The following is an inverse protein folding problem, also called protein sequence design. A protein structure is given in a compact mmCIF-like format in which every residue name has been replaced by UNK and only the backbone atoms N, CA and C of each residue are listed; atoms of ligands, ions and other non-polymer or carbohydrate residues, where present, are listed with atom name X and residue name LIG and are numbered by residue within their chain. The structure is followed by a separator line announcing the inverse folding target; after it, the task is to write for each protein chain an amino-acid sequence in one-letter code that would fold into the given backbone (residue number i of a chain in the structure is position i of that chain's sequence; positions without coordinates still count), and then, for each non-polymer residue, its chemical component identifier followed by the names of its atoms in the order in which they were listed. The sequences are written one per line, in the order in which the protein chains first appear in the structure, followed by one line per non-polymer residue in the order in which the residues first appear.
data_IF_166240852307
#
_entry.id   IF_166240852307
#
_cell.length_a   1.000
_cell.length_b   1.000
_cell.length_c   1.000
_cell.angle_alpha   90.00
_cell.angle_beta   90.00
_cell.angle_gamma   90.00
#
_symmetry.space_group_name_H-M   'P 1'
#
loop_
_entity.id
_entity.type
_entity.pdbx_description
1 polymer ?
#
# COMPACT_ATOMS: atom_id res chain seq x y z
N UNK A 1 -61.82 -18.65 26.12
CA UNK A 1 -60.13 -18.97 25.97
C UNK A 1 -60.11 -17.96 24.30
N UNK A 2 -60.95 -17.71 23.68
CA UNK A 2 -61.01 -17.31 21.99
C UNK A 2 -59.72 -16.02 22.45
N UNK A 3 -60.03 -15.12 23.05
CA UNK A 3 -60.04 -13.57 23.26
C UNK A 3 -58.31 -13.62 23.76
N UNK A 4 -57.17 -14.63 24.19
CA UNK A 4 -56.13 -14.28 24.94
C UNK A 4 -55.31 -15.22 23.82
N UNK A 5 -55.77 -15.65 22.40
CA UNK A 5 -55.13 -16.30 21.56
C UNK A 5 -54.73 -14.89 20.68
N UNK A 6 -55.76 -14.14 20.79
CA UNK A 6 -55.18 -12.69 19.49
C UNK A 6 -54.43 -11.84 20.60
N UNK A 7 -54.59 -11.90 21.92
CA UNK A 7 -53.38 -11.10 22.52
C UNK A 7 -51.85 -11.33 22.82
N UNK A 8 -52.43 -13.40 22.61
CA UNK A 8 -50.95 -13.40 22.13
C UNK A 8 -49.86 -13.33 21.33
N UNK A 9 -50.60 -13.37 19.75
CA UNK A 9 -50.41 -13.15 18.37
C UNK A 9 -50.37 -11.99 18.38
N UNK A 10 -50.50 -10.49 18.91
CA UNK A 10 -50.14 -9.36 18.80
C UNK A 10 -49.07 -9.04 19.61
N UNK A 11 -48.37 -9.76 20.89
CA UNK A 11 -47.04 -9.09 21.26
C UNK A 11 -46.17 -9.68 20.10
N UNK A 12 -46.26 -11.01 19.89
CA UNK A 12 -45.04 -11.65 18.50
C UNK A 12 -44.36 -10.49 17.51
N UNK A 13 -45.29 -9.45 17.53
CA UNK A 13 -45.44 -8.63 15.97
C UNK A 13 -44.05 -7.68 16.32
N UNK A 14 -44.22 -7.18 18.00
CA UNK A 14 -43.28 -6.46 18.70
C UNK A 14 -41.75 -6.42 18.44
N UNK A 15 -41.22 -7.89 18.36
CA UNK A 15 -39.91 -7.47 18.09
C UNK A 15 -39.36 -7.65 17.27
N UNK A 16 -39.96 -6.35 15.97
CA UNK A 16 -39.13 -6.24 14.91
C UNK A 16 -38.32 -5.86 15.17
N UNK A 17 -36.75 -6.32 15.93
CA UNK A 17 -35.45 -5.37 16.03
C UNK A 17 -34.96 -4.90 15.26
N UNK A 18 -35.59 -3.24 15.12
CA UNK A 18 -34.50 -2.71 14.56
C UNK A 18 -32.95 -3.10 14.53
N UNK A 19 -32.46 -4.17 14.03
CA UNK A 19 -30.80 -4.49 13.59
C UNK A 19 -30.52 -3.40 13.07
N UNK A 20 -29.40 -2.64 13.74
CA UNK A 20 -28.49 -1.78 12.62
C UNK A 20 -27.69 -2.31 11.95
N UNK A 21 -27.90 -1.61 10.54
CA UNK A 21 -27.03 -1.95 9.54
C UNK A 21 -25.71 -2.06 10.10
N UNK A 22 -24.97 -2.98 9.74
CA UNK A 22 -23.52 -3.10 10.11
C UNK A 22 -22.39 -2.93 8.65
N UNK A 23 -21.84 -2.21 8.62
CA UNK A 23 -20.71 -2.45 7.38
C UNK A 23 -19.78 -1.18 7.92
N UNK A 24 -18.85 -0.67 6.95
CA UNK A 24 -18.08 0.14 6.62
C UNK A 24 -18.67 1.64 6.73
N UNK A 25 -18.19 2.31 7.69
CA UNK A 25 -19.09 3.81 7.87
C UNK A 25 -18.03 4.99 7.66
N UNK A 26 -16.60 5.06 7.16
CA UNK A 26 -15.95 5.58 6.75
C UNK A 26 -15.73 5.98 5.43
N UNK A 27 -16.61 7.29 5.25
CA UNK A 27 -16.83 7.94 3.94
C UNK A 27 -15.49 8.36 2.82
N UNK A 28 -14.88 7.78 3.31
CA UNK A 28 -12.57 7.58 2.41
C UNK A 28 -12.94 6.25 2.53
N UNK A 29 -13.51 5.06 2.97
CA UNK A 29 -13.33 3.72 2.49
C UNK A 29 -13.95 3.53 1.18
N UNK A 30 -13.22 2.59 0.21
CA UNK A 30 -13.70 1.84 -0.93
C UNK A 30 -14.84 1.40 -0.87
N UNK A 31 -15.39 0.99 0.08
CA UNK A 31 -16.53 0.01 0.10
C UNK A 31 -17.60 0.90 1.79
N UNK A 32 -17.46 2.18 1.87
CA UNK A 32 -18.25 2.66 2.45
C UNK A 32 -19.67 2.63 1.97
N UNK A 33 -20.19 1.88 3.12
CA UNK A 33 -21.54 1.50 3.24
C UNK A 33 -22.64 2.94 4.23
N UNK A 34 -23.45 3.98 3.09
CA UNK A 34 -24.05 4.61 3.46
C UNK A 34 -25.33 4.40 4.08
N UNK A 35 -25.67 3.06 4.44
CA UNK A 35 -26.71 2.44 5.25
C UNK A 35 -26.60 2.15 6.41
N UNK A 36 -25.44 1.71 6.59
CA UNK A 36 -24.67 1.49 7.62
C UNK A 36 -24.48 2.48 9.25
N UNK A 37 -25.13 1.86 10.16
CA UNK A 37 -25.16 2.39 11.61
C UNK A 37 -24.35 2.27 12.46
N UNK A 38 -23.23 1.24 12.21
CA UNK A 38 -22.81 0.59 12.74
C UNK A 38 -21.37 0.54 12.16
N UNK A 39 -19.93 0.74 12.44
CA UNK A 39 -18.94 0.23 12.11
C UNK A 39 -18.25 -1.39 12.62
N UNK A 40 -18.06 -1.90 11.44
CA UNK A 40 -17.89 -3.31 11.69
C UNK A 40 -16.26 -4.05 11.40
N UNK A 41 -15.63 -3.08 11.43
CA UNK A 41 -14.24 -2.63 10.89
C UNK A 41 -13.84 -3.04 9.76
N UNK A 42 -15.01 -3.33 8.78
CA UNK A 42 -14.56 -4.09 7.27
C UNK A 42 -14.00 -2.74 6.33
N UNK A 43 -13.95 -1.82 6.52
CA UNK A 43 -13.67 -0.85 6.06
C UNK A 43 -12.17 -1.02 5.21
N UNK A 44 -12.19 -0.57 3.68
CA UNK A 44 -11.06 -1.36 2.38
C UNK A 44 -10.49 0.01 2.33
N UNK A 45 -9.43 0.37 2.28
CA UNK A 45 -8.85 1.90 1.74
C UNK A 45 -8.07 1.65 0.22
N UNK A 46 -8.15 2.49 -0.39
CA UNK A 46 -7.65 2.65 -1.80
C UNK A 46 -6.05 3.51 -1.78
N UNK A 47 -5.78 3.35 -2.33
CA UNK A 47 -4.28 4.82 -2.59
C UNK A 47 -4.96 6.21 -2.97
N UNK A 48 -5.83 5.88 -3.84
CA UNK A 48 -6.45 7.38 -4.21
C UNK A 48 -6.77 8.03 -3.06
N UNK A 49 -6.79 9.55 -3.07
CA UNK A 49 -7.05 10.33 -1.84
C UNK A 49 -6.23 10.77 -0.73
N UNK A 50 -6.24 12.56 -0.86
CA UNK A 50 -4.80 12.58 -0.48
C UNK A 50 -3.71 12.92 -0.99
N UNK A 51 -2.01 13.25 0.24
CA UNK A 51 -1.15 13.11 -0.34
C UNK A 51 -0.38 11.64 0.51
N UNK A 52 0.51 11.38 0.05
CA UNK A 52 1.20 10.29 0.79
C UNK A 52 2.26 10.27 1.25
N UNK A 53 2.97 11.11 2.02
CA UNK A 53 4.20 12.12 2.61
C UNK A 53 4.73 10.52 3.14
N UNK A 54 6.19 10.29 2.57
CA UNK A 54 7.18 9.07 2.61
C UNK A 54 7.59 9.93 4.05
N UNK A 55 7.53 9.02 4.79
CA UNK A 55 8.25 8.48 6.53
C UNK A 55 9.49 8.34 6.30
N UNK A 56 9.91 6.72 5.82
CA UNK A 56 11.22 6.13 5.33
C UNK A 56 11.06 5.51 3.87
N UNK A 57 12.47 5.21 3.98
CA UNK A 57 12.83 4.11 2.64
C UNK A 57 13.78 3.22 3.55
N UNK A 58 13.43 2.31 3.53
CA UNK A 58 14.58 0.95 4.02
C UNK A 58 15.12 0.08 2.42
N UNK A 59 16.49 -0.38 2.49
CA UNK A 59 16.76 -0.73 1.56
C UNK A 59 17.53 -2.28 2.59
N UNK A 60 17.21 -3.57 2.38
CA UNK A 60 17.45 -4.51 2.58
C UNK A 60 17.82 -5.12 1.83
N UNK A 61 19.11 -6.50 2.00
CA UNK A 61 19.02 -7.26 1.11
C UNK A 61 20.26 -7.72 1.08
N UNK A 62 21.14 -8.63 0.03
CA UNK A 62 22.82 -9.13 -0.30
C UNK A 62 23.20 -8.52 -1.16
N UNK A 63 24.74 -9.03 -1.32
CA UNK A 63 25.56 -8.60 -2.50
C UNK A 63 26.26 -9.67 -1.96
N UNK A 64 26.64 -10.46 -3.07
CA UNK A 64 27.83 -11.69 -3.59
C UNK A 64 28.70 -11.25 -4.71
N UNK A 65 29.93 -11.54 -4.63
CA UNK A 65 30.62 -10.69 -5.29
C UNK A 65 31.86 -12.63 -5.72
N UNK A 66 31.86 -13.43 -6.32
CA UNK A 66 32.34 -14.66 -6.80
C UNK A 66 33.28 -14.31 -8.28
N UNK A 67 34.21 -15.16 -8.50
CA UNK A 67 34.87 -15.14 -9.23
C UNK A 67 35.19 -16.61 -9.61
N UNK A 68 34.85 -16.98 -10.57
CA UNK A 68 34.99 -18.48 -11.19
C UNK A 68 33.96 -19.43 -10.24
N UNK A 69 33.23 -18.76 -9.95
CA UNK A 69 32.05 -19.56 -8.91
C UNK A 69 32.71 -19.22 -7.62
N UNK A 70 34.10 -19.34 -7.26
CA UNK A 70 34.31 -18.70 -5.86
C UNK A 70 33.72 -17.31 -4.79
N UNK A 71 33.20 -17.37 -4.05
CA UNK A 71 32.88 -16.14 -3.17
C UNK A 71 34.14 -15.56 -3.12
N UNK A 72 34.29 -13.98 -3.06
CA UNK A 72 34.97 -13.34 -2.92
C UNK A 72 34.53 -12.56 -1.55
N UNK A 73 33.42 -11.89 -1.77
CA UNK A 73 32.50 -10.94 -0.85
C UNK A 73 31.02 -11.67 -0.64
N UNK A 74 30.32 -11.32 0.59
CA UNK A 74 29.43 -11.58 0.80
C UNK A 74 28.99 -10.58 1.89
N UNK A 75 28.09 -9.97 1.53
CA UNK A 75 27.51 -8.56 2.36
C UNK A 75 25.74 -8.20 2.08
N UNK A 76 25.53 -8.34 3.98
CA UNK A 76 24.46 -7.50 3.99
C UNK A 76 24.48 -6.25 3.64
N UNK A 77 22.88 -5.75 3.22
CA UNK A 77 22.42 -4.32 2.70
C UNK A 77 21.60 -4.38 4.03
N UNK A 78 21.45 -3.36 4.84
CA UNK A 78 20.41 -3.01 5.82
C UNK A 78 20.90 -1.42 6.01
N UNK A 79 19.37 -0.77 5.50
CA UNK A 79 19.72 0.67 5.97
C UNK A 79 18.62 1.61 5.16
N UNK A 80 18.29 2.24 6.40
CA UNK A 80 17.13 3.35 6.24
C UNK A 80 17.59 4.77 6.26
N UNK A 81 16.71 5.10 5.67
CA UNK A 81 16.42 7.23 5.14
C UNK A 81 15.50 7.47 5.79
N UNK A 82 15.67 8.43 6.46
CA UNK A 82 14.51 9.03 7.36
C UNK A 82 14.58 10.32 6.89
N UNK A 83 15.40 11.27 6.40
CA UNK A 83 16.00 12.46 6.40
C UNK A 83 15.25 12.82 5.21
N UNK A 84 14.17 13.35 5.30
CA UNK A 84 13.10 14.24 4.46
C UNK A 84 14.26 14.61 2.94
N UNK A 85 15.39 15.60 3.11
CA UNK A 85 16.02 15.87 2.03
C UNK A 85 16.67 15.06 1.17
N UNK A 86 16.48 13.57 1.71
CA UNK A 86 17.58 12.56 0.86
C UNK A 86 15.67 11.58 0.63
N UNK A 87 14.66 11.58 0.82
CA UNK A 87 13.60 10.96 0.34
C UNK A 87 13.32 10.73 -0.77
N UNK A 88 13.40 10.14 -1.93
CA UNK A 88 12.72 9.79 -3.43
C UNK A 88 11.63 8.53 -3.65
N UNK A 89 10.48 8.56 -3.92
CA UNK A 89 9.87 9.85 -3.35
C UNK A 89 9.33 10.95 -2.58
N UNK A 90 9.71 11.65 -1.80
CA UNK A 90 9.24 12.34 -1.06
C UNK A 90 7.67 12.48 -0.98
N UNK A 91 7.25 12.49 -1.94
CA UNK A 91 5.35 12.81 -1.95
C UNK A 91 4.89 12.32 -2.65
N UNK A 92 3.66 11.29 -2.84
CA UNK A 92 3.10 10.23 -3.85
C UNK A 92 1.46 11.12 -3.83
N UNK A 93 1.15 11.05 -4.89
CA UNK A 93 -0.21 11.61 -5.22
C UNK A 93 -0.76 10.97 -6.35
N UNK A 94 -1.76 10.17 -6.18
CA UNK A 94 -2.95 9.30 -6.74
C UNK A 94 -3.97 9.62 -7.04
N UNK A 95 -4.36 10.12 -8.55
CA UNK A 95 -5.64 10.75 -9.04
C UNK A 95 -6.99 9.25 -9.37
N UNK A 96 -8.11 9.54 -8.68
CA UNK A 96 -9.09 8.36 -9.75
C UNK A 96 -8.95 8.57 -11.01
N UNK A 97 -8.73 9.06 -11.92
CA UNK A 97 -8.33 8.61 -13.01
C UNK A 97 -7.22 8.22 -13.51
N UNK A 98 -6.50 7.27 -12.32
CA UNK A 98 -5.26 6.43 -12.66
C UNK A 98 -4.61 7.14 -12.94
N UNK A 99 -4.13 8.65 -13.13
CA UNK A 99 -2.46 9.30 -13.01
C UNK A 99 -2.34 8.84 -11.49
N UNK A 100 -0.66 9.22 -11.68
CA UNK A 100 0.22 9.41 -9.87
C UNK A 100 1.15 10.81 -10.58
N UNK A 101 1.70 11.50 -9.40
CA UNK A 101 2.44 12.09 -9.17
C UNK A 101 3.23 12.39 -8.42
N UNK A 102 4.89 12.20 -8.67
CA UNK A 102 5.71 12.15 -7.38
C UNK A 102 6.58 13.71 -7.47
N UNK A 103 6.81 14.03 -6.23
CA UNK A 103 7.17 15.31 -5.56
C UNK A 103 8.64 15.16 -5.21
N UNK A 104 9.30 16.00 -5.46
CA UNK A 104 10.63 16.21 -4.12
C UNK A 104 10.17 17.16 -2.78
N UNK A 105 11.23 17.48 -1.73
CA UNK A 105 10.79 17.84 -0.48
C UNK A 105 10.28 19.44 -0.75
N UNK A 106 10.91 19.82 -1.49
CA UNK A 106 10.17 21.49 -2.06
C UNK A 106 8.86 21.36 -3.09
N UNK A 107 7.91 20.39 -2.76
CA UNK A 107 6.99 20.12 -3.26
C UNK A 107 7.09 20.02 -5.30
N UNK A 108 8.18 20.44 -5.70
CA UNK A 108 8.19 20.24 -7.07
C UNK A 108 7.95 18.85 -7.54
N UNK A 109 7.11 18.83 -8.89
CA UNK A 109 7.06 17.45 -9.07
C UNK A 109 7.94 16.86 -10.20
N UNK A 110 8.36 15.94 -9.72
CA UNK A 110 9.18 14.84 -10.15
C UNK A 110 9.54 14.19 -11.64
N UNK A 111 8.53 12.95 -11.17
CA UNK A 111 7.66 12.05 -12.20
C UNK A 111 6.52 11.66 -12.24
N UNK A 112 5.47 11.37 -12.92
CA UNK A 112 4.46 11.07 -13.19
C UNK A 112 4.34 9.91 -14.39
N UNK A 113 3.10 9.80 -14.19
CA UNK A 113 2.45 8.49 -15.44
C UNK A 113 1.33 7.65 -14.57
N UNK A 114 1.03 6.81 -15.29
CA UNK A 114 -0.06 5.88 -14.66
C UNK A 114 -0.10 4.97 -13.34
N UNK A 115 -1.14 4.58 -13.26
CA UNK A 115 -1.05 3.81 -12.07
C UNK A 115 -2.71 2.28 -12.02
N UNK A 116 -2.57 1.24 -11.28
CA UNK A 116 -3.10 0.51 -11.16
C UNK A 116 -2.92 -0.73 -10.09
N UNK A 117 -3.93 -0.70 -9.44
CA UNK A 117 -3.89 -1.80 -8.57
C UNK A 117 -4.17 -3.52 -8.43
N UNK A 118 -4.51 -3.99 -8.37
CA UNK A 118 -4.73 -5.47 -8.17
C UNK A 118 -4.32 -6.08 -6.82
N UNK A 119 -5.32 -6.89 -6.37
CA UNK A 119 -4.60 -7.76 -4.94
C UNK A 119 -3.90 -6.91 -3.48
N UNK A 120 -2.90 -7.29 -3.52
CA UNK A 120 -1.90 -6.33 -2.98
C UNK A 120 -0.56 -5.85 -4.28
N UNK A 121 -0.69 -6.13 -4.85
CA UNK A 121 -0.08 -5.41 -6.22
C UNK A 121 -0.45 -3.94 -6.34
N UNK A 122 0.59 -2.79 -7.00
CA UNK A 122 0.21 -1.77 -7.46
C UNK A 122 1.29 -1.17 -8.87
N UNK A 123 0.87 -1.45 -9.72
CA UNK A 123 1.59 -1.01 -10.72
C UNK A 123 1.76 0.36 -11.39
N UNK A 124 2.67 0.82 -11.49
CA UNK A 124 3.24 1.93 -11.73
C UNK A 124 3.91 2.57 -13.17
N UNK A 125 3.90 2.56 -14.17
CA UNK A 125 3.91 2.86 -15.42
C UNK A 125 4.39 4.64 -15.39
N UNK A 126 6.02 4.65 -15.94
CA UNK A 126 6.23 6.37 -15.81
C UNK A 126 6.62 5.98 -17.14
N UNK A 127 6.94 6.53 -18.34
CA UNK A 127 7.68 6.88 -19.66
C UNK A 127 8.58 5.80 -19.65
N UNK A 128 9.16 5.46 -18.64
CA UNK A 128 11.11 5.12 -19.14
C UNK A 128 10.68 3.47 -18.86
N UNK A 129 9.83 2.99 -17.91
CA UNK A 129 9.92 1.66 -17.13
C UNK A 129 8.28 1.64 -16.34
N UNK A 130 8.28 0.56 -16.04
CA UNK A 130 6.64 -0.07 -15.16
C UNK A 130 7.83 -0.84 -13.81
N UNK A 131 7.41 0.07 -12.98
CA UNK A 131 7.57 -0.45 -11.46
C UNK A 131 5.94 -1.62 -11.00
N UNK A 132 6.59 -2.68 -10.31
CA UNK A 132 5.65 -3.86 -9.56
C UNK A 132 5.51 -3.64 -7.88
N UNK A 133 5.41 -2.60 -7.55
CA UNK A 133 5.25 -2.66 -6.36
C UNK A 133 4.33 -3.85 -5.49
N UNK A 134 4.57 -4.12 -3.90
CA UNK A 134 3.98 -5.37 -3.30
C UNK A 134 3.40 -4.07 -2.36
N UNK A 135 2.55 -4.36 -2.36
CA UNK A 135 1.12 -3.58 -1.16
C UNK A 135 1.68 -4.19 0.35
N UNK A 136 2.52 -3.94 1.07
CA UNK A 136 2.88 -4.51 2.18
C UNK A 136 1.76 -4.37 3.35
N UNK A 137 1.31 -3.35 3.30
CA UNK A 137 -0.26 -2.85 4.10
C UNK A 137 -0.84 -1.95 3.87
N UNK A 138 -1.87 -1.50 3.96
CA UNK A 138 -2.66 0.15 3.40
C UNK A 138 -3.89 0.14 4.42
N UNK A 139 -4.22 1.25 4.80
CA UNK A 139 -4.89 1.64 5.94
C UNK A 139 -5.47 3.19 5.60
N UNK A 140 -6.23 4.18 6.42
CA UNK A 140 -6.33 5.11 6.31
C UNK A 140 -5.64 5.86 6.19
N UNK A 141 -4.39 5.59 7.00
CA UNK A 141 -4.05 6.66 7.28
C UNK A 141 -2.48 6.35 6.95
N UNK A 142 -1.84 5.02 6.46
CA UNK A 142 -0.81 4.80 6.27
C UNK A 142 -0.41 3.79 5.37
N UNK A 143 0.38 3.74 4.20
CA UNK A 143 0.83 2.73 3.55
C UNK A 143 2.19 2.31 3.34
N UNK A 144 2.47 1.31 3.24
CA UNK A 144 3.62 0.40 3.09
C UNK A 144 3.91 -0.58 1.54
N UNK A 145 4.95 0.27 0.88
CA UNK A 145 5.18 -0.71 -0.27
C UNK A 145 6.31 -1.22 -0.28
N UNK A 146 6.78 -2.01 -1.04
CA UNK A 146 7.97 -2.58 -1.55
C UNK A 146 8.06 -3.21 -2.97
N UNK A 147 9.75 -3.12 -2.85
CA UNK A 147 10.08 -3.52 -4.16
C UNK A 147 11.58 -4.02 -4.37
N UNK A 148 11.22 -5.16 -5.16
CA UNK A 148 12.44 -6.45 -4.80
C UNK A 148 13.03 -6.72 -6.53
N UNK A 149 14.24 -6.35 -6.55
CA UNK A 149 15.11 -6.41 -7.72
C UNK A 149 16.06 -6.98 -7.30
N UNK A 150 16.72 -8.02 -7.81
CA UNK A 150 17.54 -8.72 -7.95
C UNK A 150 18.08 -8.91 -9.55
N UNK A 151 19.53 -8.80 -9.39
CA UNK A 151 20.14 -8.42 -10.79
C UNK A 151 21.98 -8.86 -9.88
N UNK A 152 21.39 -9.81 -11.42
CA UNK A 152 23.52 -11.20 -12.21
C UNK A 152 24.33 -10.32 -12.79
N UNK A 153 25.27 -9.91 -13.05
CA UNK A 153 26.21 -9.50 -13.73
C UNK A 153 27.78 -10.09 -13.75
N UNK A 154 28.17 -10.51 -15.22
CA UNK A 154 29.23 -11.14 -15.11
C UNK A 154 30.53 -10.61 -16.01
N UNK A 155 31.24 -10.41 -15.45
CA UNK A 155 32.46 -9.81 -16.32
C UNK A 155 32.81 -10.51 -17.36
N UNK A 156 33.83 -10.15 -18.40
CA UNK A 156 34.61 -10.99 -19.07
C UNK A 156 35.50 -11.61 -18.32
N UNK A 157 35.99 -11.22 -17.22
CA UNK A 157 37.31 -12.09 -16.34
C UNK A 157 36.84 -13.36 -15.71
N UNK A 158 35.07 -13.38 -15.97
CA UNK A 158 35.08 -14.23 -14.76
C UNK A 158 34.45 -13.73 -13.48
N UNK A 159 34.30 -12.58 -12.88
CA UNK A 159 33.96 -11.65 -12.31
C UNK A 159 32.63 -11.88 -12.07
N UNK A 160 31.30 -12.58 -10.97
CA UNK A 160 30.21 -12.35 -10.78
C UNK A 160 30.37 -11.37 -9.39
N UNK A 161 28.70 -10.02 -9.91
CA UNK A 161 28.18 -9.37 -9.04
C UNK A 161 26.81 -9.97 -8.75
N UNK A 162 26.22 -10.60 -8.11
CA UNK A 162 24.47 -11.01 -7.65
C UNK A 162 24.43 -10.21 -6.43
N UNK A 163 23.44 -9.37 -6.65
CA UNK A 163 22.44 -8.53 -6.09
C UNK A 163 20.95 -8.85 -5.86
N UNK A 164 20.77 -8.70 -4.19
CA UNK A 164 19.48 -8.47 -4.24
C UNK A 164 18.97 -7.74 -3.52
N UNK A 165 18.22 -6.48 -3.68
CA UNK A 165 17.67 -6.04 -2.92
C UNK A 165 16.53 -5.47 -2.72
N UNK A 166 15.47 -5.69 -1.52
CA UNK A 166 14.22 -4.76 -1.15
C UNK A 166 14.53 -3.35 -0.61
N UNK A 167 13.82 -2.65 -1.41
CA UNK A 167 13.16 -1.41 -1.00
C UNK A 167 11.46 -1.23 -0.79
N UNK A 168 11.67 -0.57 0.65
CA UNK A 168 10.70 -0.73 1.21
C UNK A 168 10.26 1.14 1.67
N UNK A 169 9.26 1.41 1.25
CA UNK A 169 8.92 2.70 1.27
C UNK A 169 7.65 2.93 2.04
N UNK A 170 7.51 3.45 3.47
CA UNK A 170 6.74 3.80 4.55
C UNK A 170 5.93 5.18 4.07
N UNK A 171 4.78 5.58 3.99
CA UNK A 171 4.51 6.67 3.75
C UNK A 171 3.06 7.07 4.52
N UNK A 172 3.04 7.62 5.17
CA UNK A 172 1.61 8.88 5.84
C UNK A 172 0.79 9.37 4.76
N UNK A 173 -0.49 9.49 5.24
CA UNK A 173 -1.77 9.76 4.41
C UNK A 173 -1.57 11.35 5.30
N UNK A 174 -1.41 12.21 4.15
CA UNK A 174 -2.01 13.55 4.64
C UNK A 174 -3.80 13.85 3.87
N UNK A 175 -5.07 14.48 4.10
CA UNK A 175 -6.01 14.68 3.67
C UNK A 175 -5.77 16.36 3.47
#
# INVERSE_FOLDING_TARGET
MKNFIYLFLAITFIFSSCTKEEGCTDSLATNFNVDAENDDGSCVYGVVGGEWITQSIEMTGSMTVSLGGFPLLDSTINYIETNPDSLDPYKLVFSENNSYVSYDNSNNPVEGGTWSSSGNQLTMNTPDTTLVLTINSLNKDNVSLSLTTAQSTTDDMGVSVDLDITQTINSDRTW
#
